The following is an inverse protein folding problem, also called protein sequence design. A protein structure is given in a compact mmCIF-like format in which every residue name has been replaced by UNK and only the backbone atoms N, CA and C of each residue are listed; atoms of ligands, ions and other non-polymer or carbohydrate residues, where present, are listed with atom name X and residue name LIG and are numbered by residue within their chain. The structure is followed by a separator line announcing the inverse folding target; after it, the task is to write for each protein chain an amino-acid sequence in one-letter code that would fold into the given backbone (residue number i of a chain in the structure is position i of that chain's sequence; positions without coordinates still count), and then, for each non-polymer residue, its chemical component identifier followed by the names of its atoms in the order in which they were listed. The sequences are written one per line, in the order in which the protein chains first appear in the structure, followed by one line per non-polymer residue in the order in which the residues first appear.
data_IF_490643728229
#
_entry.id   IF_490643728229
#
_cell.length_a   1.000
_cell.length_b   1.000
_cell.length_c   1.000
_cell.angle_alpha   90.00
_cell.angle_beta   90.00
_cell.angle_gamma   90.00
#
_symmetry.space_group_name_H-M   'P 1'
#
loop_
_entity.id
_entity.type
_entity.pdbx_description
1 polymer ?
#
# COMPACT_ATOMS: atom_id res chain seq x y z
N UNK A 1 72.12 -5.64 -8.85
CA UNK A 1 70.99 -5.51 -8.00
C UNK A 1 69.97 -4.43 -7.50
N UNK A 2 69.39 -4.14 -8.23
CA UNK A 2 67.87 -5.33 -7.78
C UNK A 2 67.73 -4.82 -6.60
N UNK A 3 66.32 -4.36 -6.09
CA UNK A 3 64.95 -3.95 -6.37
C UNK A 3 64.64 -3.25 -5.75
N UNK A 4 63.70 -2.13 -6.64
CA UNK A 4 62.64 -1.48 -6.29
C UNK A 4 61.25 -2.28 -5.68
N UNK A 5 60.75 -1.64 -4.73
CA UNK A 5 59.62 -2.03 -4.67
C UNK A 5 58.27 -0.94 -4.41
N UNK A 6 57.63 -0.75 -5.04
CA UNK A 6 56.05 0.13 -5.09
C UNK A 6 55.33 -0.43 -4.29
N UNK A 7 54.13 0.00 -3.37
CA UNK A 7 52.76 -0.10 -2.94
C UNK A 7 52.15 0.78 -2.02
N UNK A 8 51.35 1.39 -1.48
CA UNK A 8 49.99 1.64 -2.24
C UNK A 8 49.36 2.64 -1.14
N UNK A 9 48.66 3.12 -1.63
CA UNK A 9 47.37 3.86 -0.80
C UNK A 9 46.33 2.86 0.05
N UNK A 10 46.15 2.88 0.85
CA UNK A 10 44.64 2.67 1.43
C UNK A 10 44.47 4.10 2.37
N UNK A 11 43.22 4.54 1.80
CA UNK A 11 42.60 5.41 2.64
C UNK A 11 41.01 4.77 2.90
N UNK A 12 41.06 4.67 4.32
CA UNK A 12 40.16 3.94 5.37
C UNK A 12 38.72 4.53 5.08
N UNK A 13 37.64 4.51 3.73
CA UNK A 13 36.60 4.84 3.90
C UNK A 13 35.55 3.90 4.90
N UNK A 14 35.15 4.48 5.77
CA UNK A 14 34.23 3.82 6.91
C UNK A 14 33.09 3.99 5.80
N UNK A 15 32.67 2.83 5.70
CA UNK A 15 31.55 2.35 5.02
C UNK A 15 30.43 2.70 6.51
N UNK A 16 29.69 3.86 5.98
CA UNK A 16 28.01 3.19 6.83
C UNK A 16 27.28 2.46 5.74
N UNK A 17 27.09 1.15 6.68
CA UNK A 17 25.73 0.39 6.01
C UNK A 17 24.55 0.94 5.34
N UNK A 18 24.44 0.66 4.40
CA UNK A 18 23.58 0.99 3.37
C UNK A 18 22.24 0.31 4.15
N UNK A 19 21.08 1.11 4.24
CA UNK A 19 19.70 0.37 4.70
C UNK A 19 19.56 -0.51 3.45
N UNK A 20 19.54 -1.89 3.00
CA UNK A 20 19.44 -2.32 2.18
C UNK A 20 17.98 -2.60 1.49
N UNK A 21 17.64 -1.22 1.07
CA UNK A 21 16.32 -1.14 0.50
C UNK A 21 16.14 -1.77 -0.58
N UNK A 22 17.49 -2.43 -1.15
CA UNK A 22 17.20 -3.54 -2.28
C UNK A 22 16.27 -4.55 -2.03
N UNK A 23 16.61 -4.78 -1.48
CA UNK A 23 15.51 -6.16 -1.05
C UNK A 23 14.37 -6.01 -0.23
N UNK A 24 13.39 -5.40 -0.29
CA UNK A 24 11.86 -4.51 0.08
C UNK A 24 11.86 -4.24 -1.34
N UNK A 25 12.11 -3.98 -2.49
CA UNK A 25 11.71 -3.84 -3.63
C UNK A 25 12.03 -5.21 -4.16
N UNK A 26 13.34 -6.08 -4.38
CA UNK A 26 13.29 -7.45 -4.58
C UNK A 26 12.15 -8.17 -4.04
N UNK A 27 11.45 -8.30 -2.91
CA UNK A 27 10.00 -9.06 -2.43
C UNK A 27 9.02 -8.38 -2.72
N UNK A 28 8.92 -7.61 -3.10
CA UNK A 28 7.85 -6.64 -3.97
C UNK A 28 7.23 -6.71 -5.12
N UNK A 29 8.82 -6.81 -5.58
CA UNK A 29 9.30 -7.30 -7.28
C UNK A 29 9.14 -8.73 -7.34
N UNK A 30 9.25 -9.74 -6.66
CA UNK A 30 8.90 -10.94 -7.06
C UNK A 30 7.13 -11.24 -6.99
N UNK A 31 6.44 -10.62 -6.08
CA UNK A 31 5.36 -10.50 -6.20
C UNK A 31 4.90 -10.08 -7.63
N UNK A 32 5.44 -9.68 -8.63
CA UNK A 32 5.29 -8.90 -9.91
C UNK A 32 5.56 -9.76 -10.89
N UNK A 33 6.12 -10.94 -10.88
CA UNK A 33 6.70 -12.13 -11.55
C UNK A 33 5.73 -13.04 -11.88
N UNK A 34 6.30 -13.47 -13.41
CA UNK A 34 5.26 -14.37 -14.06
C UNK A 34 4.76 -15.63 -14.19
N UNK A 35 3.44 -15.75 -14.39
CA UNK A 35 3.21 -17.63 -14.58
C UNK A 35 3.39 -17.38 -16.13
N UNK A 36 3.94 -18.84 -16.03
CA UNK A 36 4.96 -19.32 -17.12
C UNK A 36 2.95 -19.76 -17.67
N UNK A 37 3.42 -19.15 -19.21
CA UNK A 37 1.49 -19.73 -19.72
C UNK A 37 1.88 -20.27 -21.19
N UNK A 38 1.51 -21.65 -20.93
CA UNK A 38 1.53 -22.72 -22.28
C UNK A 38 0.18 -22.05 -23.18
N UNK A 39 0.98 -22.62 -24.52
CA UNK A 39 0.34 -21.39 -25.79
C UNK A 39 -0.98 -21.74 -26.27
N UNK A 40 -1.94 -21.18 -25.61
CA UNK A 40 -3.16 -20.79 -26.03
C UNK A 40 -3.28 -19.45 -25.95
N UNK A 41 -3.64 -18.83 -26.87
CA UNK A 41 -4.71 -17.63 -27.54
C UNK A 41 -5.16 -16.88 -26.32
N UNK A 42 -4.42 -16.45 -25.32
CA UNK A 42 -5.37 -15.02 -24.45
C UNK A 42 -4.78 -14.18 -24.37
N UNK A 43 -5.61 -12.73 -25.00
CA UNK A 43 -4.97 -11.63 -24.87
C UNK A 43 -5.14 -11.23 -23.80
N UNK A 44 -4.08 -10.63 -22.83
CA UNK A 44 -4.14 -10.31 -21.74
C UNK A 44 -4.68 -8.75 -21.88
N UNK A 45 -5.14 -8.43 -21.13
CA UNK A 45 -6.21 -7.28 -20.71
C UNK A 45 -5.12 -5.75 -20.57
N UNK A 46 -4.66 -4.96 -21.11
CA UNK A 46 -3.78 -4.43 -20.87
C UNK A 46 -4.43 -2.95 -20.27
N UNK A 47 -4.81 -2.41 -19.56
CA UNK A 47 -5.45 -1.28 -19.66
C UNK A 47 -4.46 0.22 -19.27
N UNK A 48 -4.40 0.93 -19.69
CA UNK A 48 -3.96 2.85 -19.99
C UNK A 48 -3.92 3.05 -18.71
N UNK A 49 -2.82 4.36 -18.69
CA UNK A 49 -2.59 4.80 -17.15
C UNK A 49 -3.84 5.85 -17.37
N UNK A 50 -4.55 6.98 -17.14
CA UNK A 50 -5.67 7.35 -17.50
C UNK A 50 -5.01 9.02 -16.39
N UNK A 51 -4.37 10.48 -16.33
CA UNK A 51 -4.10 11.31 -15.38
C UNK A 51 -5.39 12.39 -15.18
N UNK A 52 -5.75 12.40 -14.09
CA UNK A 52 -6.69 13.31 -13.41
C UNK A 52 -6.26 14.56 -13.95
N UNK A 53 -6.92 15.39 -14.37
CA UNK A 53 -6.40 16.54 -15.09
C UNK A 53 -6.99 17.87 -14.32
N UNK A 54 -8.33 17.48 -14.04
CA UNK A 54 -8.98 18.48 -12.64
C UNK A 54 -8.44 18.20 -10.97
N UNK A 55 -6.99 17.50 -10.67
CA UNK A 55 -6.58 17.59 -9.71
C UNK A 55 -5.65 18.24 -9.49
N UNK A 56 -4.96 18.92 -10.16
CA UNK A 56 -4.04 20.24 -9.61
C UNK A 56 -5.18 21.12 -9.03
N UNK A 57 -6.14 21.39 -9.64
CA UNK A 57 -6.67 22.75 -9.41
C UNK A 57 -7.54 22.25 -7.57
N UNK A 58 -7.14 21.24 -7.55
CA UNK A 58 -8.10 20.84 -6.41
C UNK A 58 -6.57 20.79 -5.02
N UNK A 59 -5.33 21.11 -5.43
CA UNK A 59 -3.90 20.37 -5.13
C UNK A 59 -3.92 19.36 -4.98
N UNK A 60 -4.54 18.08 -5.48
CA UNK A 60 -4.48 16.55 -5.24
C UNK A 60 -3.18 16.49 -6.77
N UNK A 61 -2.01 16.13 -5.54
CA UNK A 61 -0.85 15.91 -6.45
C UNK A 61 -0.04 14.49 -5.95
N UNK A 62 0.39 13.94 -6.69
CA UNK A 62 1.74 12.92 -6.04
C UNK A 62 2.74 13.95 -4.99
N UNK A 63 3.46 12.66 -4.54
CA UNK A 63 4.68 13.22 -3.80
C UNK A 63 5.31 14.37 -4.77
N UNK A 64 5.90 14.55 -5.96
CA UNK A 64 6.76 15.38 -6.64
C UNK A 64 6.33 16.57 -7.26
N UNK A 65 4.66 16.61 -7.15
CA UNK A 65 3.42 17.15 -8.03
C UNK A 65 3.01 17.07 -9.13
N UNK A 66 3.55 16.40 -9.43
CA UNK A 66 2.99 15.23 -10.54
C UNK A 66 0.95 15.01 -10.42
N UNK A 67 0.17 14.87 -11.76
CA UNK A 67 -0.75 14.42 -11.47
C UNK A 67 -1.20 12.78 -10.73
N UNK A 68 -2.10 12.63 -10.20
CA UNK A 68 -2.19 11.00 -9.81
C UNK A 68 -3.29 11.04 -10.66
N UNK A 69 -3.10 9.55 -11.05
CA UNK A 69 -3.82 8.73 -12.01
C UNK A 69 -4.48 7.29 -11.90
N UNK A 70 -5.39 6.77 -12.21
CA UNK A 70 -6.03 5.56 -12.36
C UNK A 70 -5.93 4.01 -13.91
N UNK A 71 -6.50 3.62 -13.85
CA UNK A 71 -6.42 2.84 -14.77
C UNK A 71 -8.28 2.27 -14.90
N UNK A 72 -8.86 2.34 -15.90
CA UNK A 72 -10.11 1.74 -15.81
C UNK A 72 -10.59 1.14 -17.00
N UNK A 73 -10.76 -0.39 -16.95
CA UNK A 73 -11.93 -1.23 -17.70
C UNK A 73 -13.15 -1.10 -17.52
N UNK A 74 -13.65 -1.19 -18.89
CA UNK A 74 -15.47 -0.55 -18.77
C UNK A 74 -15.64 -2.47 -18.43
N UNK A 75 -17.20 -2.37 -17.66
CA UNK A 75 -17.81 -3.64 -17.13
C UNK A 75 -18.77 -3.42 -18.46
N UNK A 76 -19.41 -4.67 -18.61
CA UNK A 76 -20.31 -5.17 -19.66
C UNK A 76 -21.78 -6.18 -19.26
N UNK A 77 -22.77 -6.37 -19.72
CA UNK A 77 -23.63 -7.29 -19.59
C UNK A 77 -24.50 -6.85 -18.47
N UNK A 78 -24.64 -7.38 -17.56
CA UNK A 78 -24.85 -7.72 -15.86
C UNK A 78 -24.17 -6.85 -15.36
N UNK A 79 -23.06 -6.99 -15.44
CA UNK A 79 -21.83 -5.90 -14.47
C UNK A 79 -21.38 -4.53 -14.78
N UNK A 80 -22.47 -4.01 -15.87
CA UNK A 80 -22.06 -2.68 -16.47
C UNK A 80 -22.34 -1.43 -15.39
N UNK A 81 -23.57 -1.95 -14.44
CA UNK A 81 -23.57 -0.52 -13.62
C UNK A 81 -23.04 -0.99 -12.43
N UNK A 82 -22.03 -2.13 -12.24
CA UNK A 82 -21.54 -2.87 -11.20
C UNK A 82 -19.78 -1.81 -10.92
N UNK A 83 -19.57 -1.87 -9.94
CA UNK A 83 -17.71 -1.51 -9.63
C UNK A 83 -17.12 -2.05 -8.84
N UNK A 84 -15.69 -2.15 -9.18
CA UNK A 84 -14.57 -2.40 -8.39
C UNK A 84 -13.36 -1.38 -8.29
N UNK A 85 -13.58 -0.59 -7.36
CA UNK A 85 -12.33 0.22 -7.15
C UNK A 85 -11.00 -0.74 -6.19
N UNK A 86 -9.43 -0.73 -7.19
CA UNK A 86 -8.54 -1.24 -6.24
C UNK A 86 -7.60 -0.41 -6.04
N UNK A 87 -7.13 0.23 -4.74
CA UNK A 87 -6.49 1.24 -4.58
C UNK A 87 -4.73 0.41 -4.11
N UNK A 88 -4.21 0.81 -4.90
CA UNK A 88 -2.33 0.06 -5.49
C UNK A 88 -1.87 0.88 -3.79
N UNK A 89 -1.16 -0.57 -3.74
CA UNK A 89 -0.49 -0.40 -2.15
C UNK A 89 0.87 -0.28 -2.61
N UNK A 90 1.87 -0.23 -1.64
CA UNK A 90 3.55 -0.26 -1.66
C UNK A 90 4.20 0.42 -0.61
N UNK A 91 3.68 0.43 0.31
CA UNK A 91 4.57 0.51 1.82
C UNK A 91 3.79 2.30 1.66
N UNK A 92 5.36 2.73 2.73
CA UNK A 92 5.04 3.86 2.59
C UNK A 92 6.42 5.19 3.42
N UNK A 93 6.24 6.17 3.29
CA UNK A 93 7.60 6.97 3.61
C UNK A 93 7.06 7.97 5.10
N UNK A 94 7.90 7.42 5.61
CA UNK A 94 7.83 8.04 7.21
C UNK A 94 9.22 9.25 7.58
N UNK A 95 9.99 9.04 6.77
CA UNK A 95 11.15 10.45 6.79
C UNK A 95 11.32 11.12 5.99
N UNK A 96 11.96 12.74 5.91
CA UNK A 96 12.05 13.50 4.63
C UNK A 96 12.94 12.50 3.80
N UNK A 97 13.84 12.21 3.98
CA UNK A 97 14.84 11.18 3.12
C UNK A 97 14.20 9.91 2.20
N UNK A 98 13.42 8.98 3.11
CA UNK A 98 12.49 8.31 2.70
C UNK A 98 11.74 8.92 1.31
N UNK A 99 10.86 9.59 1.77
CA UNK A 99 10.22 10.72 0.97
C UNK A 99 10.45 11.18 -0.19
N UNK A 100 12.14 12.15 -0.03
CA UNK A 100 12.39 12.67 -1.52
C UNK A 100 13.11 11.43 -2.23
N UNK A 101 13.15 10.43 -1.57
CA UNK A 101 13.87 9.40 -2.25
C UNK A 101 12.54 8.88 -3.16
N UNK A 102 11.64 8.12 -2.16
CA UNK A 102 10.13 7.59 -3.26
C UNK A 102 9.85 8.52 -4.53
N UNK A 103 9.15 9.64 -4.09
CA UNK A 103 9.37 11.11 -4.96
C UNK A 103 9.60 10.87 -6.63
N UNK A 104 11.02 10.15 -6.44
CA UNK A 104 11.38 9.75 -7.92
C UNK A 104 11.60 8.32 -8.24
N UNK A 105 10.18 7.64 -8.22
CA UNK A 105 9.83 6.62 -8.35
C UNK A 105 8.15 6.23 -8.70
N UNK A 106 7.99 5.22 -9.30
CA UNK A 106 6.31 4.98 -9.99
C UNK A 106 5.41 5.50 -8.61
N UNK A 107 5.97 5.19 -7.73
CA UNK A 107 5.03 5.16 -5.99
C UNK A 107 5.12 6.84 -5.71
N UNK A 108 5.86 7.74 -6.30
CA UNK A 108 5.60 9.38 -5.53
C UNK A 108 5.84 9.92 -6.82
N UNK A 109 5.29 9.99 -8.09
CA UNK A 109 5.83 10.55 -9.30
C UNK A 109 4.51 9.86 -10.41
N UNK A 110 3.73 10.16 -11.45
CA UNK A 110 3.32 9.68 -12.59
C UNK A 110 4.30 9.57 -13.65
N UNK A 111 5.21 10.55 -13.31
CA UNK A 111 6.66 10.30 -14.33
C UNK A 111 6.91 8.93 -14.57
N UNK A 112 7.04 8.29 -13.25
CA UNK A 112 7.67 6.92 -13.51
C UNK A 112 6.63 5.81 -13.14
N UNK A 113 5.17 5.72 -13.72
CA UNK A 113 4.29 5.19 -13.40
C UNK A 113 4.10 4.58 -15.07
N UNK A 114 4.30 3.45 -15.24
CA UNK A 114 3.80 2.87 -16.10
C UNK A 114 2.66 2.88 -16.80
N UNK A 115 2.41 3.31 -18.16
CA UNK A 115 1.57 4.00 -19.12
C UNK A 115 0.54 2.78 -19.60
N UNK A 116 0.66 1.57 -19.05
CA UNK A 116 -0.24 0.77 -19.24
C UNK A 116 -0.10 -0.37 -18.48
N UNK A 117 -1.04 -1.23 -18.17
CA UNK A 117 -0.79 -2.05 -16.56
C UNK A 117 -1.58 -3.61 -17.15
N UNK A 118 -1.24 -4.54 -16.66
CA UNK A 118 -2.11 -5.81 -17.11
C UNK A 118 -3.18 -5.83 -15.81
N UNK A 119 -4.32 -6.41 -15.74
CA UNK A 119 -5.10 -6.66 -14.98
C UNK A 119 -5.51 -7.73 -14.56
N UNK A 120 -5.27 -8.56 -14.06
CA UNK A 120 -5.21 -9.96 -13.08
C UNK A 120 -6.07 -9.66 -12.09
N UNK A 121 -6.16 -11.45 -11.65
CA UNK A 121 -6.58 -11.31 -10.30
C UNK A 121 -8.51 -10.82 -9.97
N UNK A 122 -8.92 -9.96 -9.03
CA UNK A 122 -9.68 -9.50 -9.05
C UNK A 122 -10.22 -8.17 -9.95
N UNK A 123 -9.37 -7.83 -10.64
CA UNK A 123 -8.92 -6.88 -11.37
C UNK A 123 -9.43 -7.83 -13.55
N UNK A 124 -9.12 -9.05 -13.55
CA UNK A 124 -9.13 -9.38 -14.61
C UNK A 124 -10.42 -9.38 -15.37
N UNK A 125 -10.41 -9.42 -16.41
CA UNK A 125 -11.53 -9.74 -17.28
C UNK A 125 -12.17 -11.22 -17.64
N UNK A 126 -11.40 -12.29 -17.26
CA UNK A 126 -11.56 -13.49 -17.46
C UNK A 126 -12.14 -13.87 -16.71
N UNK A 127 -13.63 -14.76 -16.81
CA UNK A 127 -14.12 -15.38 -15.43
C UNK A 127 -13.99 -17.14 -14.83
N UNK A 128 -12.47 -17.05 -15.12
CA UNK A 128 -12.16 -18.28 -14.58
C UNK A 128 -11.05 -18.06 -13.83
N UNK A 129 -10.58 -16.87 -13.82
CA UNK A 129 -9.74 -15.87 -12.69
C UNK A 129 -10.38 -15.08 -12.22
N UNK A 130 -11.58 -14.86 -12.25
CA UNK A 130 -12.42 -13.53 -11.54
C UNK A 130 -13.81 -13.73 -11.87
N UNK A 131 -14.65 -14.99 -11.11
CA UNK A 131 -15.84 -15.45 -11.20
C UNK A 131 -17.34 -14.18 -10.77
N UNK A 132 -16.81 -13.40 -10.03
CA UNK A 132 -17.41 -12.74 -9.08
C UNK A 132 -17.50 -11.37 -10.00
N UNK A 133 -16.50 -10.77 -10.36
CA UNK A 133 -16.13 -9.53 -11.10
C UNK A 133 -15.97 -8.59 -12.21
N UNK A 134 -15.74 -10.10 -13.05
CA UNK A 134 -15.50 -9.99 -14.70
C UNK A 134 -15.94 -9.08 -15.55
N UNK A 135 -16.55 -8.85 -15.24
CA UNK A 135 -17.60 -8.38 -16.26
C UNK A 135 -18.36 -6.47 -15.55
N UNK A 136 -17.70 -6.33 -14.19
CA UNK A 136 -17.77 -5.11 -13.46
C UNK A 136 -16.92 -3.82 -14.40
N UNK A 137 -17.31 -2.98 -13.94
CA UNK A 137 -16.39 -1.72 -14.48
C UNK A 137 -15.09 -1.82 -13.46
N UNK A 138 -14.18 -2.01 -13.68
CA UNK A 138 -12.70 -2.28 -13.10
C UNK A 138 -11.86 -1.35 -12.98
N UNK A 139 -11.19 -0.68 -11.81
CA UNK A 139 -10.48 0.18 -11.81
C UNK A 139 -9.75 0.19 -11.02
N UNK A 140 -8.27 0.38 -11.20
CA UNK A 140 -7.14 0.32 -10.42
C UNK A 140 -6.47 1.92 -9.86
N UNK A 141 -6.88 2.61 -8.56
CA UNK A 141 -6.07 4.14 -8.43
C UNK A 141 -4.17 3.94 -8.24
N UNK A 142 -3.86 4.18 -9.04
CA UNK A 142 -2.69 4.22 -8.87
C UNK A 142 -2.00 5.32 -7.11
N UNK A 143 -1.07 4.93 -6.27
CA UNK A 143 -0.41 5.12 -5.36
C UNK A 143 0.55 5.84 -5.44
N UNK A 144 0.65 7.15 -4.90
CA UNK A 144 1.44 7.88 -5.28
C UNK A 144 1.87 8.96 -4.01
N UNK A 145 1.20 8.99 -3.17
CA UNK A 145 1.31 9.70 -1.64
C UNK A 145 2.11 9.09 -0.76
N UNK A 146 2.09 8.16 -0.98
CA UNK A 146 3.34 7.12 0.66
C UNK A 146 2.58 7.70 1.89
N UNK A 147 1.48 7.60 2.12
CA UNK A 147 0.23 7.54 3.48
C UNK A 147 -0.76 7.27 3.24
N UNK A 148 -1.14 5.79 2.22
CA UNK A 148 -2.54 4.77 1.89
C UNK A 148 -3.44 6.13 1.86
N UNK A 149 -3.51 6.70 1.14
CA UNK A 149 -4.63 7.84 0.71
C UNK A 149 -4.89 8.72 1.94
N UNK A 150 -4.10 8.94 2.99
CA UNK A 150 -4.39 9.76 4.02
C UNK A 150 -3.53 10.82 4.30
N UNK A 151 -2.63 11.63 3.72
CA UNK A 151 -2.05 12.86 3.68
C UNK A 151 -2.77 13.57 3.80
N UNK A 152 -2.34 14.94 4.31
CA UNK A 152 -2.96 16.21 4.48
C UNK A 152 -1.68 17.61 4.61
N UNK A 153 -0.38 17.71 4.08
CA UNK A 153 0.38 18.12 4.69
C UNK A 153 1.72 18.38 3.21
N UNK A 154 2.48 19.01 3.11
CA UNK A 154 3.45 19.16 2.47
C UNK A 154 4.80 19.83 3.14
N UNK A 155 6.00 19.27 2.60
CA UNK A 155 7.20 20.20 2.98
C UNK A 155 7.56 21.02 2.00
N UNK A 156 7.81 22.32 2.08
CA UNK A 156 8.24 23.29 0.95
C UNK A 156 9.96 22.55 0.65
N UNK A 157 10.69 23.11 1.66
CA UNK A 157 11.74 23.04 1.49
C UNK A 157 12.35 21.55 0.93
N UNK A 158 11.66 20.88 0.77
CA UNK A 158 12.10 19.39 0.03
C UNK A 158 11.17 19.39 -1.08
N UNK A 159 10.62 19.88 -1.60
CA UNK A 159 9.21 19.87 -2.78
C UNK A 159 8.35 18.51 -2.28
N UNK A 160 7.79 18.72 -1.45
CA UNK A 160 7.09 17.09 -1.18
C UNK A 160 5.50 17.70 -0.74
N UNK A 161 4.97 17.23 -1.44
CA UNK A 161 3.70 17.54 -1.40
C UNK A 161 3.40 15.81 -0.92
N UNK A 162 2.06 15.87 0.34
CA UNK A 162 1.79 14.90 1.19
C UNK A 162 -0.01 14.93 0.98
N UNK A 163 -0.13 14.69 -0.29
CA UNK A 163 -1.64 15.04 -1.05
C UNK A 163 -2.52 13.53 -0.38
N UNK A 164 -2.66 12.71 0.49
CA UNK A 164 -3.01 11.26 -0.08
C UNK A 164 -4.69 11.86 0.11
N UNK A 165 -5.26 11.98 0.99
CA UNK A 165 -6.45 12.54 1.42
C UNK A 165 -6.97 13.74 -0.15
N UNK A 166 -6.84 14.49 -0.57
CA UNK A 166 -7.22 15.08 -1.68
C UNK A 166 -6.86 14.41 -3.20
N UNK A 167 -6.11 13.33 -3.29
CA UNK A 167 -6.04 12.49 -4.43
C UNK A 167 -6.67 11.89 -4.38
N UNK A 168 -7.72 10.80 -3.28
CA UNK A 168 -8.60 9.71 -2.78
C UNK A 168 -9.90 10.43 -3.42
N UNK A 169 -9.90 12.17 -2.49
CA UNK A 169 -11.46 12.57 -3.25
C UNK A 169 -11.36 12.79 -4.53
N UNK A 170 -10.44 13.49 -4.92
CA UNK A 170 -10.05 13.89 -6.68
C UNK A 170 -10.66 12.07 -7.24
N UNK A 171 -9.93 11.47 -7.15
CA UNK A 171 -10.38 10.32 -7.80
C UNK A 171 -11.46 9.73 -7.67
N UNK A 172 -12.25 9.78 -6.42
CA UNK A 172 -13.46 9.05 -5.97
C UNK A 172 -14.78 10.21 -7.40
N UNK A 173 -14.07 11.16 -7.39
CA UNK A 173 -15.34 12.56 -7.90
C UNK A 173 -14.97 12.10 -9.32
N UNK A 174 -13.73 11.80 -9.77
CA UNK A 174 -13.59 11.44 -11.25
C UNK A 174 -14.68 10.55 -12.12
N UNK A 175 -14.60 9.90 -11.65
CA UNK A 175 -14.86 8.07 -11.22
C UNK A 175 -16.33 8.33 -11.16
N UNK A 176 -16.73 8.97 -10.09
CA UNK A 176 -17.75 8.99 -9.92
C UNK A 176 -18.80 9.84 -11.35
N UNK A 177 -18.46 10.83 -11.40
CA UNK A 177 -18.94 11.51 -13.26
C UNK A 177 -18.48 10.52 -14.39
N UNK A 178 -17.83 9.62 -14.45
CA UNK A 178 -17.96 8.68 -15.26
C UNK A 178 -18.95 7.48 -15.36
N UNK A 179 -19.80 7.46 -14.47
CA UNK A 179 -21.15 6.79 -14.23
C UNK A 179 -21.13 6.07 -13.48
N UNK A 180 -20.34 6.30 -12.26
CA UNK A 180 -19.87 5.16 -11.16
C UNK A 180 -20.95 5.47 -9.85
N UNK A 181 -21.44 6.94 -10.15
CA UNK A 181 -22.92 7.68 -9.30
C UNK A 181 -23.83 6.94 -9.84
N UNK A 182 -23.86 5.94 -10.62
CA UNK A 182 -25.32 5.38 -11.27
C UNK A 182 -25.26 3.68 -10.85
N UNK A 183 -23.79 3.28 -9.54
CA UNK A 183 -23.91 2.12 -10.00
C UNK A 183 -24.83 1.41 -8.66
N UNK A 184 -24.91 0.25 -9.73
CA UNK A 184 -26.00 -0.68 -8.68
C UNK A 184 -25.37 -1.17 -7.47
N UNK A 185 -24.26 -1.56 -7.36
CA UNK A 185 -22.72 -1.90 -6.39
C UNK A 185 -21.44 -2.05 -6.79
N UNK A 186 -20.91 -1.01 -5.75
CA UNK A 186 -19.49 -0.84 -5.38
C UNK A 186 -18.87 -1.30 -4.78
N UNK A 187 -17.29 -2.05 -4.69
CA UNK A 187 -16.17 -2.69 -4.27
C UNK A 187 -15.08 -1.81 -3.99
N UNK A 188 -15.13 -1.19 -2.68
CA UNK A 188 -13.51 -0.61 -2.84
C UNK A 188 -12.42 -1.51 -2.20
N UNK A 189 -11.60 -1.92 -2.62
CA UNK A 189 -10.59 -3.18 -2.55
C UNK A 189 -9.03 -2.24 -2.40
N UNK A 190 -8.20 -2.90 -1.91
CA UNK A 190 -6.79 -2.76 -2.11
C UNK A 190 -5.43 -3.66 -1.70
N UNK A 191 -4.77 -3.72 -1.76
CA UNK A 191 -3.87 -4.71 -1.50
C UNK A 191 -2.70 -3.68 -0.34
N UNK A 192 -2.17 -4.35 1.05
CA UNK A 192 -1.06 -3.83 1.53
C UNK A 192 -1.67 -2.72 1.89
N UNK A 193 -0.46 -1.30 1.17
CA UNK A 193 -1.01 -0.01 1.81
C UNK A 193 -2.18 0.03 1.47
N UNK A 194 -2.91 -0.48 0.01
CA UNK A 194 -4.19 0.05 -0.48
C UNK A 194 -5.11 -0.57 0.66
N UNK A 195 -4.80 -1.70 1.04
CA UNK A 195 -5.91 -2.45 1.90
C UNK A 195 -5.88 -1.37 3.13
N UNK A 196 -5.13 -1.00 3.17
CA UNK A 196 -5.26 -0.06 5.08
C UNK A 196 -6.16 1.10 4.49
N UNK A 197 -5.79 1.72 3.28
CA UNK A 197 -6.68 2.82 2.78
C UNK A 197 -7.67 2.56 2.60
N UNK A 198 -8.05 0.81 1.92
CA UNK A 198 -9.49 0.68 1.69
C UNK A 198 -10.13 0.55 3.44
N UNK A 199 -9.60 0.79 4.21
CA UNK A 199 -10.46 0.36 5.50
C UNK A 199 -10.77 1.85 6.02
N UNK A 200 -9.34 2.92 5.74
CA UNK A 200 -9.48 4.21 6.20
C UNK A 200 -10.86 4.67 5.42
N UNK A 201 -11.03 4.67 3.99
CA UNK A 201 -11.75 5.36 3.33
C UNK A 201 -13.60 4.31 3.69
N UNK A 202 -13.43 3.25 3.78
CA UNK A 202 -14.57 2.67 3.81
C UNK A 202 -15.79 3.20 3.86
N UNK A 203 -15.79 3.82 4.94
CA UNK A 203 -17.28 4.44 5.27
C UNK A 203 -17.68 6.07 4.09
N UNK A 204 -16.52 6.81 4.01
CA UNK A 204 -16.44 7.86 3.31
C UNK A 204 -16.73 7.21 1.89
N UNK A 205 -15.71 6.02 0.88
CA UNK A 205 -16.55 5.48 -0.11
C UNK A 205 -18.15 5.52 -0.12
N UNK A 206 -18.88 4.66 0.87
CA UNK A 206 -20.41 4.37 1.06
C UNK A 206 -21.06 5.56 1.10
N UNK A 207 -20.73 6.39 1.63
CA UNK A 207 -21.09 7.98 1.48
C UNK A 207 -21.61 8.75 0.31
N UNK A 208 -20.54 8.34 -0.87
CA UNK A 208 -20.43 8.96 -1.88
C UNK A 208 -21.69 8.23 -2.56
N UNK A 209 -22.52 7.53 -2.65
CA UNK A 209 -23.51 6.56 -3.07
C UNK A 209 -24.95 6.64 -2.42
N UNK A 210 -26.17 6.77 -3.02
CA UNK A 210 -27.07 6.37 -2.25
C UNK A 210 -27.51 5.22 -1.67
N UNK A 211 -28.58 5.61 -0.30
CA UNK A 211 -28.58 4.52 0.91
C UNK A 211 -28.67 2.71 0.02
N UNK A 212 -29.76 3.10 -1.61
CA UNK A 212 -30.29 1.84 -1.81
C UNK A 212 -28.89 1.45 -2.48
N UNK A 213 -27.69 1.70 -2.87
CA UNK A 213 -26.73 0.86 -3.44
C UNK A 213 -25.95 0.33 -2.31
N UNK A 214 -25.23 -1.18 -2.84
CA UNK A 214 -25.09 -1.99 -2.52
C UNK A 214 -23.61 -1.72 -2.44
N UNK A 215 -22.85 -1.00 -1.44
CA UNK A 215 -21.48 -0.87 -0.87
C UNK A 215 -20.63 -1.81 -0.12
N UNK A 216 -19.81 -2.31 -0.61
CA UNK A 216 -18.75 -3.13 0.54
C UNK A 216 -17.18 -3.13 0.08
N UNK A 217 -16.08 -2.96 0.75
CA UNK A 217 -15.40 -3.06 1.30
C UNK A 217 -14.21 -4.19 1.22
N UNK A 218 -13.10 -4.45 0.84
CA UNK A 218 -12.17 -5.37 1.30
C UNK A 218 -10.81 -4.88 0.93
N UNK A 219 -10.35 -5.22 2.77
CA UNK A 219 -8.79 -5.02 2.89
C UNK A 219 -8.13 -6.33 2.70
N UNK A 220 -7.30 -6.38 1.61
CA UNK A 220 -5.99 -7.52 1.38
C UNK A 220 -4.72 -7.10 1.85
N UNK A 221 -4.72 -7.58 2.79
CA UNK A 221 -3.13 -7.63 3.35
C UNK A 221 -3.06 -6.01 4.03
N UNK A 222 -3.91 -5.66 4.31
CA UNK A 222 -3.94 -4.18 4.72
C UNK A 222 -4.21 -4.05 6.50
N UNK A 223 -4.51 -5.24 7.16
CA UNK A 223 -4.33 -5.29 8.49
C UNK A 223 -3.08 -5.56 9.10
N UNK A 224 -2.31 -4.25 9.32
CA UNK A 224 -1.05 -4.63 10.30
C UNK A 224 -1.45 -4.12 11.79
N UNK A 225 -0.71 -4.97 12.37
CA UNK A 225 -0.58 -4.91 13.77
C UNK A 225 0.49 -3.94 14.42
N UNK A 226 -0.08 -3.13 15.40
CA UNK A 226 0.87 -2.30 16.34
C UNK A 226 1.91 -3.56 17.43
N UNK A 227 2.68 -4.41 17.08
CA UNK A 227 3.16 -5.79 17.38
C UNK A 227 4.66 -5.25 17.89
N UNK A 228 5.14 -5.64 19.07
CA UNK A 228 6.81 -5.70 19.47
C UNK A 228 7.52 -5.99 18.23
N UNK A 229 8.67 -6.23 18.46
CA UNK A 229 9.44 -6.53 17.35
C UNK A 229 10.18 -7.95 18.17
N UNK A 230 10.89 -8.85 17.78
CA UNK A 230 12.33 -9.78 18.31
C UNK A 230 13.18 -9.25 19.08
N UNK A 231 13.23 -7.82 19.69
CA UNK A 231 14.27 -7.50 20.22
C UNK A 231 13.72 -6.23 21.56
N UNK A 232 12.01 -6.28 20.99
CA UNK A 232 11.22 -5.45 22.31
C UNK A 232 10.69 -4.08 21.72
N UNK A 233 11.09 -3.76 20.31
CA UNK A 233 11.03 -2.21 20.16
C UNK A 233 9.44 -2.73 19.54
N UNK A 234 9.22 -1.10 18.72
CA UNK A 234 7.78 -0.45 18.19
C UNK A 234 8.27 -0.16 17.21
N UNK A 235 8.97 -0.72 15.79
CA UNK A 235 9.76 -0.68 14.74
C UNK A 235 8.90 0.01 13.78
N UNK A 236 6.97 -0.88 13.69
CA UNK A 236 6.23 -0.37 12.56
C UNK A 236 5.15 0.63 13.48
N UNK A 237 5.00 0.58 14.66
CA UNK A 237 4.70 2.14 15.54
C UNK A 237 5.38 3.24 14.88
N UNK A 238 6.94 3.39 15.36
CA UNK A 238 7.77 3.97 14.99
C UNK A 238 7.49 4.76 13.17
N UNK A 239 7.62 3.67 12.63
CA UNK A 239 7.67 4.15 11.05
C UNK A 239 6.06 4.63 11.24
N UNK A 240 4.85 3.99 11.72
CA UNK A 240 3.69 4.93 11.26
C UNK A 240 3.67 6.17 11.79
N UNK A 241 3.99 6.47 13.32
CA UNK A 241 3.96 7.38 13.53
C UNK A 241 4.91 8.55 12.42
N UNK A 242 5.80 8.41 12.17
CA UNK A 242 6.48 9.32 11.09
C UNK A 242 5.44 9.64 10.03
N UNK A 243 4.93 8.60 9.38
CA UNK A 243 3.68 8.94 8.73
C UNK A 243 2.94 9.76 8.94
N UNK A 244 2.32 9.81 9.99
CA UNK A 244 0.76 10.40 10.62
C UNK A 244 1.58 12.15 10.67
N UNK A 245 2.58 11.77 11.32
CA UNK A 245 3.30 13.52 11.81
C UNK A 245 3.64 14.10 10.70
N UNK A 246 4.70 13.70 10.20
CA UNK A 246 5.40 13.82 8.77
C UNK A 246 4.26 14.37 7.59
N UNK A 247 3.60 13.72 7.41
CA UNK A 247 2.35 13.52 6.17
C UNK A 247 0.94 14.30 6.96
N UNK A 248 0.89 14.75 8.08
CA UNK A 248 -0.40 15.20 8.76
C UNK A 248 -1.54 14.73 8.86
N UNK A 249 -1.31 13.07 8.84
CA UNK A 249 -2.54 11.94 8.56
C UNK A 249 -3.59 12.30 9.55
N UNK A 250 -2.92 12.73 10.88
CA UNK A 250 -4.05 12.79 11.69
C UNK A 250 -5.49 13.72 11.52
N UNK A 251 -5.35 14.82 10.68
CA UNK A 251 -6.39 15.27 10.51
C UNK A 251 -7.41 14.69 9.47
N UNK A 252 -7.37 13.15 8.85
CA UNK A 252 -8.12 12.42 7.81
C UNK A 252 -8.69 10.92 8.71
N UNK A 253 -7.60 10.92 9.88
CA UNK A 253 -8.16 9.92 10.69
C UNK A 253 -9.52 9.83 11.58
N UNK A 254 -10.40 9.03 11.82
CA UNK A 254 -11.62 8.97 12.17
C UNK A 254 -11.83 9.44 13.66
N UNK A 255 -12.88 10.20 13.78
CA UNK A 255 -12.83 11.24 15.08
C UNK A 255 -13.23 10.24 16.14
N UNK A 256 -13.78 9.20 15.64
CA UNK A 256 -14.09 8.04 16.64
C UNK A 256 -13.22 7.19 17.18
N UNK A 257 -11.89 7.15 16.77
CA UNK A 257 -10.81 6.62 17.21
C UNK A 257 -9.99 7.94 17.97
N UNK A 258 -9.57 9.04 17.39
CA UNK A 258 -8.66 10.09 17.76
C UNK A 258 -9.23 10.99 19.20
N UNK A 259 -10.60 11.04 19.37
CA UNK A 259 -11.19 11.37 20.91
C UNK A 259 -10.68 10.05 21.60
N UNK A 260 -9.85 9.15 21.43
CA UNK A 260 -10.04 8.11 22.48
C UNK A 260 -8.10 7.66 22.65
N UNK A 261 -7.51 7.72 21.80
CA UNK A 261 -6.03 6.79 20.90
C UNK A 261 -5.75 8.22 20.24
N UNK A 262 -4.22 8.25 20.43
CA UNK A 262 -3.51 9.16 20.09
C UNK A 262 -3.63 8.92 18.14
N UNK A 263 -3.03 9.35 17.13
CA UNK A 263 -3.32 9.18 15.66
C UNK A 263 -2.34 8.26 15.38
N UNK A 264 -1.25 8.17 15.71
CA UNK A 264 -0.57 6.62 15.29
C UNK A 264 -1.48 5.52 15.72
N UNK A 265 -1.85 5.29 16.59
CA UNK A 265 -2.62 4.23 17.01
C UNK A 265 -4.41 4.29 15.97
N UNK A 266 -5.07 5.24 15.88
CA UNK A 266 -5.43 5.40 14.88
C UNK A 266 -5.35 5.25 13.57
N UNK A 267 -4.23 4.86 13.12
CA UNK A 267 -3.78 4.57 11.93
C UNK A 267 -3.48 3.18 11.53
N UNK A 268 -3.18 2.58 12.82
CA UNK A 268 -3.41 1.39 12.79
C UNK A 268 -4.87 0.37 12.90
N UNK A 269 -5.04 -0.73 11.51
CA UNK A 269 -6.44 -1.53 11.35
C UNK A 269 -6.97 -1.56 12.97
N UNK A 270 -6.59 -2.63 13.82
CA UNK A 270 -7.05 -2.83 14.91
C UNK A 270 -7.70 -1.98 15.91
N UNK A 271 -7.12 -0.53 15.94
CA UNK A 271 -7.99 0.33 16.28
C UNK A 271 -9.35 0.60 15.97
N UNK A 272 -10.17 0.50 14.14
CA UNK A 272 -10.69 1.10 13.83
C UNK A 272 -11.69 0.55 12.93
N UNK A 273 -11.67 -1.04 12.85
CA UNK A 273 -12.20 -1.96 11.90
C UNK A 273 -13.41 -2.05 12.75
N UNK A 274 -13.77 -2.31 13.82
CA UNK A 274 -14.62 -2.66 14.85
C UNK A 274 -15.55 -1.36 14.72
N UNK A 275 -15.41 -0.06 14.31
CA UNK A 275 -15.83 1.31 13.99
C UNK A 275 -16.41 1.63 12.67
N UNK A 276 -16.02 0.75 11.74
CA UNK A 276 -16.37 1.00 10.67
C UNK A 276 -17.58 0.31 10.06
N UNK A 277 -18.89 1.19 9.70
CA UNK A 277 -20.40 0.86 9.31
C UNK A 277 -20.30 0.07 8.67
N UNK A 278 -19.71 0.47 7.11
CA UNK A 278 -19.44 -0.52 5.83
C UNK A 278 -19.47 -2.05 6.18
N UNK A 279 -19.93 -2.69 5.60
CA UNK A 279 -19.65 -4.20 5.33
C UNK A 279 -18.49 -4.48 4.88
N UNK A 280 -17.41 -4.95 5.32
CA UNK A 280 -16.25 -4.85 4.95
C UNK A 280 -15.62 -6.68 5.15
N UNK A 281 -14.78 -7.19 4.29
CA UNK A 281 -13.69 -8.55 4.68
C UNK A 281 -12.70 -8.24 4.35
N UNK A 282 -12.22 -8.67 5.86
CA UNK A 282 -10.52 -8.39 6.03
C UNK A 282 -9.82 -10.15 5.41
N UNK A 283 -9.16 -9.52 4.43
CA UNK A 283 -8.09 -10.79 3.93
C UNK A 283 -6.86 -10.54 4.18
N UNK A 284 -6.22 -11.68 5.28
CA UNK A 284 -5.00 -11.01 5.56
C UNK A 284 -4.43 -12.52 6.16
N UNK A 285 -3.40 -12.83 5.63
CA UNK A 285 -2.10 -13.82 5.98
C UNK A 285 -1.73 -13.52 7.64
N UNK A 286 -2.20 -15.09 8.26
CA UNK A 286 -2.00 -15.13 9.53
C UNK A 286 -0.54 -14.48 10.07
N UNK A 287 0.25 -14.94 9.32
CA UNK A 287 1.77 -13.75 9.20
C UNK A 287 2.25 -13.63 7.93
N UNK A 288 1.79 -12.55 7.64
CA UNK A 288 2.13 -11.42 6.53
C UNK A 288 3.81 -11.57 6.34
N UNK A 289 3.48 -11.76 5.11
CA UNK A 289 5.49 -11.84 5.29
C UNK A 289 6.30 -10.11 4.91
N UNK A 290 5.35 -9.12 4.72
CA UNK A 290 5.70 -7.65 4.95
C UNK A 290 5.79 -7.56 6.51
N UNK A 291 4.98 -7.83 7.10
CA UNK A 291 4.41 -7.49 8.94
C UNK A 291 6.03 -8.21 9.60
N UNK A 292 6.13 -9.33 9.25
CA UNK A 292 7.27 -10.27 9.20
C UNK A 292 8.56 -9.80 9.25
N UNK A 293 8.80 -9.49 7.57
CA UNK A 293 10.01 -9.12 7.54
C UNK A 293 10.50 -7.20 7.99
N UNK A 294 9.66 -6.42 8.21
CA UNK A 294 10.03 -5.12 7.96
C UNK A 294 9.51 -4.92 9.36
N UNK A 295 8.32 -5.48 9.77
CA UNK A 295 7.93 -5.01 11.49
C UNK A 295 8.28 -6.04 12.49
N UNK A 296 7.92 -7.22 12.49
CA UNK A 296 8.46 -8.09 13.49
C UNK A 296 9.54 -8.33 13.95
N UNK A 297 10.41 -8.49 12.73
CA UNK A 297 12.12 -9.65 12.72
C UNK A 297 12.74 -8.55 11.37
N UNK A 298 12.66 -6.95 11.51
CA UNK A 298 13.38 -5.91 10.60
C UNK A 298 14.88 -6.28 11.47
N UNK A 299 15.87 -6.17 9.95
CA UNK A 299 17.42 -6.32 10.26
C UNK A 299 18.36 -5.82 11.87
N UNK A 300 17.29 -4.43 11.66
CA UNK A 300 17.91 -3.85 12.93
C UNK A 300 17.57 -4.70 14.60
N UNK A 301 16.88 -5.24 14.39
CA UNK A 301 16.29 -6.36 15.78
C UNK A 301 16.75 -7.49 15.54
N UNK A 302 17.58 -8.11 14.79
CA UNK A 302 17.92 -9.80 14.28
C UNK A 302 19.40 -9.01 13.97
N UNK A 303 20.67 -8.66 14.59
CA UNK A 303 21.89 -7.95 14.61
C UNK A 303 22.71 -9.47 14.62
N UNK A 304 22.21 -10.56 14.60
CA UNK A 304 23.06 -11.83 15.00
C UNK A 304 22.19 -12.74 13.97
N UNK A 305 21.20 -12.84 12.69
CA UNK A 305 20.52 -13.31 12.35
C UNK A 305 20.12 -14.56 12.64
N UNK A 306 19.71 -14.47 14.13
CA UNK A 306 18.94 -16.04 14.78
C UNK A 306 17.69 -16.11 13.94
N UNK A 307 17.19 -15.27 13.41
CA UNK A 307 15.77 -15.36 13.21
C UNK A 307 15.67 -15.25 11.30
N UNK A 308 16.77 -15.38 10.72
CA UNK A 308 16.81 -15.01 9.47
C UNK A 308 16.67 -16.66 8.56
N UNK A 309 16.66 -17.79 8.87
CA UNK A 309 15.97 -18.97 8.62
C UNK A 309 14.60 -18.90 8.61
N UNK A 310 14.07 -19.11 9.60
CA UNK A 310 12.54 -18.75 10.50
C UNK A 310 11.49 -17.91 9.43
N UNK A 311 12.72 -16.82 9.26
CA UNK A 311 11.37 -15.35 8.64
C UNK A 311 11.65 -15.92 6.84
N UNK A 312 12.38 -16.95 6.44
CA UNK A 312 12.20 -17.04 4.88
C UNK A 312 11.93 -18.02 4.57
N UNK A 313 11.75 -19.10 5.88
CA UNK A 313 10.59 -20.59 6.08
C UNK A 313 9.88 -20.93 7.19
N UNK A 314 9.41 -20.81 7.67
CA UNK A 314 8.57 -20.88 9.02
C UNK A 314 9.08 -22.53 9.63
N UNK A 315 9.41 -23.07 8.40
CA UNK A 315 9.15 -24.92 9.27
C UNK A 315 10.90 -24.47 9.48
N UNK A 316 11.37 -23.46 9.61
CA UNK A 316 13.34 -23.73 10.33
C UNK A 316 12.70 -23.13 11.66
N UNK A 317 11.69 -22.48 11.76
CA UNK A 317 11.55 -21.77 13.57
C UNK A 317 11.68 -22.86 14.39
N UNK A 318 12.34 -22.57 15.61
CA UNK A 318 12.58 -23.00 16.81
C UNK A 318 11.13 -23.01 17.54
N UNK A 319 10.97 -23.44 18.76
CA UNK A 319 9.58 -23.64 19.41
C UNK A 319 9.60 -21.70 20.21
N UNK A 320 10.71 -21.77 20.62
CA UNK A 320 10.25 -19.85 21.18
C UNK A 320 10.17 -18.82 19.92
N UNK A 321 10.61 -19.35 18.86
CA UNK A 321 10.35 -18.19 17.44
C UNK A 321 8.76 -18.21 17.05
N UNK A 322 8.07 -19.54 17.32
CA UNK A 322 6.70 -20.12 16.62
C UNK A 322 6.10 -19.74 17.78
N UNK A 323 6.08 -19.76 18.87
CA UNK A 323 5.46 -19.17 20.18
C UNK A 323 5.39 -17.49 19.86
N UNK A 324 6.40 -17.08 19.78
CA UNK A 324 6.44 -15.05 19.63
C UNK A 324 5.16 -15.07 18.52
N UNK A 325 5.71 -15.69 17.16
CA UNK A 325 4.47 -15.78 15.99
C UNK A 325 3.27 -15.67 16.52
N UNK A 326 2.89 -16.74 17.20
CA UNK A 326 1.22 -17.48 17.90
C UNK A 326 1.07 -16.38 19.06
N UNK A 327 1.65 -15.72 19.57
CA UNK A 327 1.38 -14.42 20.59
C UNK A 327 1.00 -13.32 19.93
N UNK A 328 1.75 -13.07 18.65
CA UNK A 328 1.75 -11.63 17.58
C UNK A 328 -0.04 -12.43 17.12
N UNK A 329 -0.54 -13.28 16.76
CA UNK A 329 -1.35 -14.11 16.16
C UNK A 329 -2.62 -13.88 16.86
N UNK A 330 -2.72 -14.38 18.33
CA UNK A 330 -3.72 -13.55 19.16
C UNK A 330 -4.31 -12.22 19.71
N UNK A 331 -3.48 -11.55 18.34
CA UNK A 331 -3.61 -9.94 18.96
C UNK A 331 -4.57 -9.63 17.64
N UNK A 332 -4.91 -10.52 16.88
CA UNK A 332 -5.66 -10.35 15.52
C UNK A 332 -7.41 -10.03 16.07
N UNK A 333 -8.07 -8.83 15.58
CA UNK A 333 -9.30 -8.69 16.05
C UNK A 333 -10.27 -9.88 15.37
#
# INVERSE_FOLDING_TARGET
MIMKLVLLWVLGLWSVSGIDLSRSESFLSYLDEEVTVSPGSTTTLIVPLTLIQGAASKGAVCLDGTLPGYHLHRGFGSGANSWVIHLEGGGWCNTIRSCVFRKTTRRGSSKFMEKSINFTGILSNKAEENPDFYNWNRVRVRYCDGASFAGEGQNEANKLYFRGQRIWLAAMEELMAKGMQNANQALLSGCSAGGLASILHCDEFKNLFLETTKVKCLSDAGLFLDATDVAGGHTLRDMYEGVVTLQGVQKNLPSTCTSQKDPTSCFFPQNLVSNVKTPMFLLNAAYDAWQVDQSLIPSLADPHGLWRACKTDRSHCNSSQIQFFQGTKCSMP
#
